data_IF_300074770311
#
_entry.id   IF_300074770311
#
_cell.length_a   1.000
_cell.length_b   1.000
_cell.length_c   1.000
_cell.angle_alpha   90.00
_cell.angle_beta   90.00
_cell.angle_gamma   90.00
#
_symmetry.space_group_name_H-M   'P 1'
#
loop_
_entity.id
_entity.type
_entity.pdbx_description
1 polymer ?
#
# COMPACT_ATOMS: atom_id res chain seq x y z
N UNK A 1 17.60 15.52 -5.12
CA UNK A 1 18.25 16.09 -3.52
C UNK A 1 18.14 16.05 -2.50
N UNK A 2 17.59 15.25 -2.06
CA UNK A 2 17.00 14.89 -1.18
C UNK A 2 17.67 13.98 0.65
N UNK A 3 18.57 13.14 -0.13
CA UNK A 3 19.68 12.21 0.09
C UNK A 3 20.50 12.68 0.36
N UNK A 4 21.10 13.78 -0.62
CA UNK A 4 22.38 14.73 -0.86
C UNK A 4 22.37 15.05 0.30
N UNK A 5 21.21 15.70 0.80
CA UNK A 5 21.41 16.63 1.88
C UNK A 5 21.65 16.31 3.54
N UNK A 6 20.75 14.74 3.15
CA UNK A 6 20.77 13.98 4.24
C UNK A 6 22.17 13.54 4.76
N UNK A 7 22.92 13.14 3.54
CA UNK A 7 24.43 12.49 3.47
C UNK A 7 25.61 13.72 4.19
N UNK A 8 25.23 14.91 3.61
CA UNK A 8 26.20 16.20 3.86
C UNK A 8 25.41 16.79 5.30
N UNK A 9 24.45 16.80 5.83
CA UNK A 9 24.41 16.48 7.18
C UNK A 9 24.93 15.24 8.15
N UNK A 10 24.87 14.61 7.47
CA UNK A 10 25.67 13.26 8.20
C UNK A 10 26.77 13.63 8.21
N UNK A 11 27.63 13.92 7.62
CA UNK A 11 29.35 14.19 6.94
C UNK A 11 29.66 15.46 7.65
N UNK A 12 28.62 16.53 7.99
CA UNK A 12 28.85 18.01 8.81
C UNK A 12 29.11 17.68 10.02
N UNK A 13 28.89 16.52 10.69
CA UNK A 13 28.95 15.65 12.17
C UNK A 13 30.34 15.82 12.42
N UNK A 14 30.75 14.89 11.64
CA UNK A 14 32.40 13.88 11.67
C UNK A 14 33.08 14.38 10.19
N UNK A 15 33.04 15.71 10.07
CA UNK A 15 33.53 16.61 8.85
C UNK A 15 35.52 16.52 9.79
N UNK A 16 35.81 16.06 8.96
CA UNK A 16 37.67 16.16 9.53
C UNK A 16 38.20 17.33 8.83
N UNK A 17 39.56 17.77 10.48
CA UNK A 17 39.50 18.91 10.27
C UNK A 17 40.82 18.98 8.70
N UNK A 18 40.53 19.95 8.21
CA UNK A 18 41.83 19.73 6.72
C UNK A 18 40.83 19.68 5.58
N UNK A 19 39.86 18.28 5.53
CA UNK A 19 38.92 18.56 4.11
C UNK A 19 38.29 19.67 3.78
N UNK A 20 38.59 19.71 2.66
CA UNK A 20 38.32 20.96 1.34
C UNK A 20 36.73 21.05 1.08
N UNK A 21 35.97 21.97 0.79
CA UNK A 21 34.75 21.83 -0.09
C UNK A 21 34.63 20.57 -1.23
N UNK A 22 36.29 20.99 -1.89
CA UNK A 22 35.80 19.60 -3.41
C UNK A 22 35.74 18.53 -3.03
N UNK A 23 36.72 18.23 -1.59
CA UNK A 23 36.71 16.73 -1.24
C UNK A 23 35.97 16.46 -0.49
N UNK A 24 34.82 17.20 0.19
CA UNK A 24 33.66 17.09 0.87
C UNK A 24 32.52 16.38 -0.60
N UNK A 25 32.61 17.54 -1.35
CA UNK A 25 31.52 17.08 -2.45
C UNK A 25 32.36 15.39 -3.15
N UNK A 26 33.00 15.35 -3.64
CA UNK A 26 33.37 13.87 -4.61
C UNK A 26 33.96 12.78 -3.15
N UNK A 27 33.47 13.29 -1.93
CA UNK A 27 32.74 12.19 -1.13
C UNK A 27 31.82 12.01 -1.25
N UNK A 28 30.85 13.09 -1.09
CA UNK A 28 29.20 13.15 -1.22
C UNK A 28 28.91 12.35 -2.35
N UNK A 29 29.25 12.24 -3.56
CA UNK A 29 29.13 11.64 -4.92
C UNK A 29 29.31 10.23 -4.76
N UNK A 30 30.22 9.68 -4.52
CA UNK A 30 30.71 8.37 -4.29
C UNK A 30 29.93 7.97 -3.37
N UNK A 31 29.81 8.48 -1.35
CA UNK A 31 29.06 7.59 -1.27
C UNK A 31 27.24 7.82 -1.57
N UNK A 32 27.00 8.95 -2.41
CA UNK A 32 25.64 8.69 -2.70
C UNK A 32 25.38 7.54 -4.11
N UNK A 33 26.62 7.42 -5.11
CA UNK A 33 26.76 6.46 -5.70
C UNK A 33 26.39 4.80 -5.18
N UNK A 34 27.04 4.85 -4.30
CA UNK A 34 27.57 3.96 -3.49
C UNK A 34 25.85 3.07 -3.07
N UNK A 35 25.26 4.42 -2.58
CA UNK A 35 24.10 3.67 -1.71
C UNK A 35 22.70 4.58 -2.54
N UNK A 36 22.76 4.47 -3.56
CA UNK A 36 21.64 4.47 -4.99
C UNK A 36 20.62 3.30 -5.00
N UNK A 37 21.06 2.54 -4.61
CA UNK A 37 20.54 1.46 -4.38
C UNK A 37 18.99 0.92 -3.52
N UNK A 38 19.43 1.55 -2.26
CA UNK A 38 18.62 1.36 -1.31
C UNK A 38 16.87 2.79 -1.49
N UNK A 39 15.91 2.08 -1.13
CA UNK A 39 14.59 2.57 -1.18
C UNK A 39 15.13 3.95 -0.44
N UNK A 40 14.43 5.21 -0.41
CA UNK A 40 14.89 6.24 0.22
C UNK A 40 13.80 5.95 2.00
N UNK A 41 13.06 5.42 1.77
CA UNK A 41 12.87 5.49 3.34
C UNK A 41 13.60 4.31 4.66
N UNK A 42 14.14 3.15 3.57
CA UNK A 42 15.21 2.26 4.21
C UNK A 42 16.62 3.24 4.00
N UNK A 43 16.88 4.45 3.68
CA UNK A 43 18.25 5.00 3.50
C UNK A 43 18.03 6.00 4.30
N UNK A 44 16.72 6.61 4.84
CA UNK A 44 16.48 7.62 6.14
C UNK A 44 16.51 6.58 7.52
N UNK A 45 16.43 5.51 7.68
CA UNK A 45 16.69 4.88 8.40
C UNK A 45 18.24 4.29 9.04
N UNK A 46 18.62 3.92 7.52
CA UNK A 46 20.13 3.96 8.15
C UNK A 46 21.19 5.56 8.41
N UNK A 47 20.33 6.29 7.95
CA UNK A 47 21.06 7.36 8.29
C UNK A 47 20.92 7.85 9.20
N UNK A 48 19.76 7.57 10.45
CA UNK A 48 19.65 7.82 11.73
C UNK A 48 20.14 7.23 12.45
N UNK A 49 20.99 5.74 12.34
CA UNK A 49 21.41 4.53 12.78
C UNK A 49 22.98 5.47 12.93
N UNK A 50 23.33 5.43 11.80
CA UNK A 50 24.78 6.22 11.64
C UNK A 50 25.04 7.49 12.07
N UNK A 51 24.03 8.70 11.93
CA UNK A 51 23.98 9.76 13.59
C UNK A 51 24.64 9.52 14.55
N UNK A 52 23.94 8.05 15.10
CA UNK A 52 24.12 7.87 16.42
C UNK A 52 25.33 7.49 17.18
N UNK A 53 26.34 6.80 15.79
CA UNK A 53 27.11 6.09 16.23
C UNK A 53 28.44 6.52 15.57
N UNK A 54 28.29 6.99 14.60
CA UNK A 54 29.47 7.31 13.80
C UNK A 54 30.31 8.38 14.41
N UNK A 55 31.66 8.32 14.60
CA UNK A 55 32.58 9.44 14.95
C UNK A 55 33.35 9.98 14.16
N UNK A 56 33.39 9.26 12.66
CA UNK A 56 34.20 9.57 11.88
C UNK A 56 33.93 9.24 10.35
N UNK A 57 33.73 9.82 9.94
CA UNK A 57 33.19 10.26 8.28
C UNK A 57 33.40 8.54 7.24
N UNK A 58 34.52 8.20 7.46
CA UNK A 58 34.64 6.83 6.90
C UNK A 58 33.63 5.20 7.33
N UNK A 59 32.97 6.16 8.52
CA UNK A 59 31.92 4.86 9.22
C UNK A 59 31.05 4.76 8.62
N UNK A 60 30.73 6.13 8.08
CA UNK A 60 29.00 6.65 7.40
C UNK A 60 28.31 5.44 6.76
N UNK A 61 28.85 5.45 5.43
CA UNK A 61 28.71 4.50 4.81
C UNK A 61 28.32 3.02 4.80
N UNK A 62 29.32 2.14 5.71
CA UNK A 62 29.74 1.19 6.51
C UNK A 62 28.04 1.14 7.24
N UNK A 63 28.17 2.10 8.29
CA UNK A 63 27.28 2.30 8.99
C UNK A 63 25.59 2.28 8.73
N UNK A 64 25.56 2.87 7.30
CA UNK A 64 24.29 2.66 6.96
C UNK A 64 24.06 1.54 6.30
N UNK A 65 24.49 0.77 5.23
CA UNK A 65 24.81 -0.33 4.91
C UNK A 65 24.61 -1.56 6.04
N UNK A 66 25.03 -1.87 7.20
CA UNK A 66 24.73 -2.70 7.99
C UNK A 66 23.26 -2.43 8.77
N UNK A 67 23.18 -1.04 9.20
CA UNK A 67 21.61 -0.48 9.51
C UNK A 67 20.72 -1.25 8.23
N UNK A 68 20.77 -1.41 7.39
CA UNK A 68 19.71 -1.62 6.37
C UNK A 68 19.88 -2.96 5.62
N UNK A 69 20.65 -3.60 6.05
CA UNK A 69 20.72 -4.63 5.81
C UNK A 69 19.31 -5.42 5.53
N UNK A 70 19.02 -5.41 6.66
CA UNK A 70 17.73 -6.69 6.89
C UNK A 70 16.62 -6.33 6.23
N UNK A 71 16.56 -4.82 6.41
CA UNK A 71 15.33 -4.05 5.83
C UNK A 71 15.50 -3.52 4.12
N UNK A 72 16.38 -4.26 3.66
CA UNK A 72 16.41 -3.94 2.43
C UNK A 72 16.53 -5.77 1.73
N UNK A 73 16.74 -6.59 2.68
CA UNK A 73 16.46 -7.77 2.45
C UNK A 73 15.35 -8.52 2.24
N UNK A 74 14.33 -7.77 3.45
CA UNK A 74 12.90 -7.69 3.21
C UNK A 74 12.44 -7.63 2.03
N UNK A 75 12.40 -5.98 2.01
CA UNK A 75 12.29 -5.52 0.91
C UNK A 75 12.21 -5.75 -0.74
N UNK A 76 13.50 -6.53 -0.72
CA UNK A 76 13.85 -7.35 -2.45
C UNK A 76 13.04 -8.96 -2.24
N UNK A 77 12.60 -9.32 -1.08
CA UNK A 77 11.98 -10.73 -0.60
C UNK A 77 10.91 -10.57 -1.74
N UNK A 78 10.91 -11.34 -3.12
CA UNK A 78 9.69 -11.62 -3.91
C UNK A 78 8.40 -11.85 -3.05
N UNK A 79 7.29 -10.98 -3.26
CA UNK A 79 5.79 -11.12 -2.15
C UNK A 79 4.83 -11.99 -2.84
N UNK A 80 5.11 -12.91 -2.42
CA UNK A 80 3.46 -13.94 -3.17
C UNK A 80 2.49 -13.33 -2.73
N UNK A 81 1.75 -12.32 -4.14
CA UNK A 81 0.95 -11.68 -3.65
C UNK A 81 -0.31 -12.71 -3.10
N UNK A 82 -1.40 -12.48 -2.17
CA UNK A 82 -2.17 -13.45 -1.76
C UNK A 82 -3.38 -13.62 -2.91
N UNK A 83 -3.39 -14.88 -2.67
CA UNK A 83 -4.81 -15.46 -3.25
C UNK A 83 -6.27 -15.12 -2.98
N UNK A 84 -6.10 -14.45 -3.60
CA UNK A 84 -7.14 -13.83 -3.49
C UNK A 84 -8.61 -14.82 -3.54
N UNK A 85 -8.75 -15.38 -2.84
CA UNK A 85 -9.82 -16.44 -2.58
C UNK A 85 -11.44 -15.57 -2.65
N UNK A 86 -12.32 -15.36 -4.17
CA UNK A 86 -12.62 -14.75 -4.58
C UNK A 86 -14.33 -15.40 -3.64
N UNK A 87 -14.35 -15.24 -2.46
CA UNK A 87 -15.49 -16.19 -1.11
C UNK A 87 -16.88 -15.91 -1.71
N UNK A 88 -17.92 -16.43 -2.30
CA UNK A 88 -19.25 -15.70 -2.09
C UNK A 88 -19.63 -15.36 -1.32
N UNK A 89 -20.00 -14.63 -0.46
CA UNK A 89 -20.42 -13.97 0.72
C UNK A 89 -21.81 -14.92 1.34
N UNK A 90 -22.08 -15.58 2.34
CA UNK A 90 -22.98 -16.51 2.81
C UNK A 90 -24.40 -15.52 2.27
N UNK A 91 -25.36 -16.34 1.21
CA UNK A 91 -26.66 -15.72 1.07
C UNK A 91 -27.14 -15.90 2.05
N UNK A 92 -27.68 -14.40 2.31
CA UNK A 92 -29.00 -14.13 3.49
C UNK A 92 -30.16 -15.24 3.43
N UNK A 93 -29.84 -15.92 4.47
CA UNK A 93 -31.62 -16.85 4.51
C UNK A 93 -32.18 -15.54 4.62
N UNK A 94 -33.45 -15.56 3.60
CA UNK A 94 -34.16 -14.47 3.87
C UNK A 94 -35.61 -15.12 4.88
N UNK A 95 -35.20 -14.84 5.93
CA UNK A 95 -36.38 -14.55 7.24
C UNK A 95 -37.51 -14.07 6.63
N UNK A 96 -37.81 -12.95 5.85
CA UNK A 96 -38.89 -12.82 5.96
C UNK A 96 -39.61 -12.08 4.33
N UNK A 97 -41.25 -12.89 4.33
CA UNK A 97 -41.79 -12.80 3.17
C UNK A 97 -41.59 -11.36 2.55
N UNK A 98 -41.00 -11.53 0.87
CA UNK A 98 -41.19 -9.84 0.58
C UNK A 98 -42.35 -9.35 0.42
N UNK A 99 -42.09 -7.87 0.48
CA UNK A 99 -43.49 -7.29 0.31
C UNK A 99 -44.53 -7.48 -0.83
N UNK A 100 -45.96 -7.32 -0.26
CA UNK A 100 -46.61 -7.58 -1.39
C UNK A 100 -46.53 -6.86 -2.58
N UNK A 101 -46.49 -7.25 -3.68
CA UNK A 101 -45.91 -6.39 -4.93
C UNK A 101 -46.75 -5.29 -5.33
N UNK A 102 -48.08 -4.96 -5.43
CA UNK A 102 -49.12 -4.13 -5.11
C UNK A 102 -48.60 -3.12 -4.31
N UNK A 103 -47.55 -3.42 -3.08
CA UNK A 103 -47.66 -2.12 -2.21
C UNK A 103 -46.02 -1.30 -2.67
N UNK A 104 -45.47 -1.65 -3.78
CA UNK A 104 -44.28 -1.41 -4.48
C UNK A 104 -44.45 0.12 -5.07
N UNK A 105 -43.46 0.49 -5.30
CA UNK A 105 -43.49 2.24 -6.10
C UNK A 105 -43.48 1.91 -7.15
N UNK A 106 -44.50 2.81 -8.23
CA UNK A 106 -44.81 2.35 -9.62
C UNK A 106 -43.14 2.08 -10.38
N UNK A 107 -41.90 3.18 -10.06
CA UNK A 107 -40.58 2.59 -10.71
C UNK A 107 -40.39 0.99 -10.13
N UNK A 108 -40.30 0.46 -9.29
CA UNK A 108 -40.62 -1.00 -9.19
C UNK A 108 -41.33 -1.88 -9.69
N UNK A 109 -42.43 -1.68 -9.71
CA UNK A 109 -43.11 -2.78 -9.98
C UNK A 109 -42.93 -2.26 -11.81
N UNK A 110 -42.75 -1.56 -12.73
CA UNK A 110 -41.94 -1.47 -13.67
C UNK A 110 -41.14 -2.15 -14.00
N UNK A 111 -39.94 -1.82 -13.23
CA UNK A 111 -38.09 -2.70 -13.50
C UNK A 111 -38.79 -4.42 -12.89
N UNK A 112 -39.93 -4.68 -11.90
CA UNK A 112 -40.00 -5.96 -12.21
C UNK A 112 -40.81 -6.64 -13.14
N UNK A 113 -41.76 -6.38 -13.40
CA UNK A 113 -42.46 -6.49 -15.05
C UNK A 113 -41.48 -6.61 -16.04
N UNK A 114 -40.63 -5.68 -16.13
CA UNK A 114 -39.95 -5.52 -17.06
C UNK A 114 -38.64 -6.41 -17.54
N UNK A 115 -38.08 -6.96 -16.18
CA UNK A 115 -37.37 -7.89 -15.35
C UNK A 115 -37.44 -9.21 -15.51
N UNK A 116 -39.50 -9.50 -15.07
CA UNK A 116 -40.01 -10.84 -15.37
C UNK A 116 -39.81 -11.44 -13.68
N UNK A 117 -39.12 -10.77 -12.60
CA UNK A 117 -39.48 -11.08 -11.41
C UNK A 117 -41.48 -10.47 -10.81
N UNK A 118 -41.72 -10.04 -11.10
CA UNK A 118 -42.98 -9.75 -11.08
C UNK A 118 -44.09 -10.28 -12.16
N UNK A 119 -45.09 -10.77 -12.15
CA UNK A 119 -45.88 -11.48 -12.91
C UNK A 119 -47.65 -10.65 -12.85
N UNK A 120 -48.12 -10.38 -13.48
CA UNK A 120 -49.17 -10.01 -13.25
C UNK A 120 -50.29 -11.05 -14.33
N UNK A 121 -51.52 -11.26 -12.96
CA UNK A 121 -52.12 -12.62 -13.21
C UNK A 121 -53.95 -12.41 -13.00
N UNK A 122 -54.87 -12.09 -13.48
CA UNK A 122 -56.05 -11.56 -13.20
C UNK A 122 -56.60 -10.55 -12.95
N UNK A 123 -55.29 -9.60 -13.45
CA UNK A 123 -55.66 -8.01 -12.95
C UNK A 123 -54.70 -7.72 -11.58
N UNK A 124 -53.95 -8.69 -11.20
CA UNK A 124 -53.53 -8.67 -9.68
C UNK A 124 -51.75 -8.85 -9.66
N UNK A 125 -50.96 -8.23 -9.39
CA UNK A 125 -49.24 -8.50 -9.22
C UNK A 125 -48.84 -9.20 -8.38
N UNK A 126 -48.02 -10.69 -8.90
CA UNK A 126 -47.41 -11.56 -7.90
C UNK A 126 -46.20 -11.57 -7.86
N UNK A 127 -44.82 -12.46 -7.26
CA UNK A 127 -43.88 -12.61 -7.62
C UNK A 127 -43.80 -13.75 -8.25
N UNK A 128 -42.77 -13.77 -8.81
CA UNK A 128 -42.62 -14.97 -9.59
C UNK A 128 -42.33 -16.56 -9.24
N UNK A 129 -42.04 -16.42 -8.17
CA UNK A 129 -41.72 -17.81 -7.24
C UNK A 129 -42.77 -17.93 -6.81
N UNK A 130 -43.80 -17.54 -6.51
CA UNK A 130 -45.19 -17.92 -6.41
C UNK A 130 -45.54 -19.21 -7.44
N UNK A 131 -44.93 -19.45 -8.16
CA UNK A 131 -45.47 -20.95 -9.00
C UNK A 131 -44.88 -22.01 -8.16
N UNK A 132 -43.43 -22.07 -7.44
CA UNK A 132 -42.84 -23.11 -7.08
C UNK A 132 -43.63 -23.89 -5.40
N UNK A 133 -45.07 -24.17 -5.45
CA UNK A 133 -45.33 -24.70 -4.88
C UNK A 133 -45.57 -26.42 -4.92
#
# INVERSE_FOLDING_TARGET
MVMGAMLSASLALVRPVGMSPQEADEWLDVALETLAHLPLHIFEAGIRAARMKCTHHAQIVPAIIEATREDLAWYNRPKTPPVLRLVAPERPTRTEPLPDPETLSAELKRIGLSQGWIVERDGRLFWEEDSAA
#
